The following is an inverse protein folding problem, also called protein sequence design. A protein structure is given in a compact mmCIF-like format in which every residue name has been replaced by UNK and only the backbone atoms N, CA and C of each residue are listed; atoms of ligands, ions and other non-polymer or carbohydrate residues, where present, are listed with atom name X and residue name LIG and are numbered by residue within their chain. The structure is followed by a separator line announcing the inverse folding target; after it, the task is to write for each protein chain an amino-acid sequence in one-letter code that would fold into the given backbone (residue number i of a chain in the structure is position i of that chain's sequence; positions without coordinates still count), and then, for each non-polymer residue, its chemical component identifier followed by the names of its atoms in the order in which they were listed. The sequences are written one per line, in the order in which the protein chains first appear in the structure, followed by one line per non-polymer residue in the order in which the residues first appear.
data_IF_024423990474
#
_entry.id   IF_024423990474
#
_cell.length_a   1.000
_cell.length_b   1.000
_cell.length_c   1.000
_cell.angle_alpha   90.00
_cell.angle_beta   90.00
_cell.angle_gamma   90.00
#
_symmetry.space_group_name_H-M   'P 1'
#
loop_
_entity.id
_entity.type
_entity.pdbx_description
1 polymer ?
#
# COMPACT_ATOMS: atom_id res chain seq x y z
N UNK A 1 -22.52 3.34 -1.21
CA UNK A 1 -21.88 4.88 -1.21
C UNK A 1 -20.80 4.96 -0.53
N UNK A 2 -19.90 5.69 -1.37
CA UNK A 2 -18.32 5.89 -1.16
C UNK A 2 -18.18 7.25 -0.42
N UNK A 3 -16.91 7.05 0.74
CA UNK A 3 -16.93 8.34 1.90
C UNK A 3 -15.59 8.11 1.50
N UNK A 4 -14.92 9.31 1.56
CA UNK A 4 -13.32 9.68 1.94
C UNK A 4 -12.89 10.50 2.93
N UNK A 5 -12.39 10.72 3.96
CA UNK A 5 -12.06 11.66 4.95
C UNK A 5 -10.34 11.80 4.49
N UNK A 6 -10.50 12.96 5.18
CA UNK A 6 -8.40 13.36 4.81
C UNK A 6 -8.17 13.71 6.42
N UNK A 7 -6.73 13.81 6.25
CA UNK A 7 -6.07 14.47 7.69
C UNK A 7 -5.81 15.51 7.44
N UNK A 8 -5.33 16.44 8.66
CA UNK A 8 -4.39 17.70 8.41
C UNK A 8 -3.57 17.86 7.69
N UNK A 9 -2.96 16.99 6.47
CA UNK A 9 -1.98 17.37 5.33
C UNK A 9 -2.57 17.40 4.23
N UNK A 10 -3.86 16.97 4.51
CA UNK A 10 -4.85 16.72 2.85
C UNK A 10 -4.61 15.51 2.66
N UNK A 11 -4.40 14.53 3.18
CA UNK A 11 -3.71 13.11 2.82
C UNK A 11 -5.08 12.18 3.07
N UNK A 12 -5.32 11.12 2.55
CA UNK A 12 -6.24 10.11 2.45
C UNK A 12 -6.18 9.43 3.51
N UNK A 13 -7.04 9.82 4.78
CA UNK A 13 -6.82 8.84 5.88
C UNK A 13 -7.85 7.58 5.93
N UNK A 14 -8.73 7.91 5.50
CA UNK A 14 -10.18 6.71 5.40
C UNK A 14 -10.68 6.53 4.17
N UNK A 15 -11.40 5.61 3.62
CA UNK A 15 -12.12 5.53 2.66
C UNK A 15 -13.23 4.40 3.33
N UNK A 16 -14.56 4.70 2.66
CA UNK A 16 -15.44 4.19 3.29
C UNK A 16 -16.24 3.30 1.96
N UNK A 17 -16.05 1.78 1.51
CA UNK A 17 -16.85 1.54 0.30
C UNK A 17 -18.00 0.62 0.40
N UNK A 18 -18.69 0.44 0.71
CA UNK A 18 -19.74 -0.91 0.83
C UNK A 18 -19.52 -1.35 2.14
N UNK A 19 -19.60 -0.20 2.68
CA UNK A 19 -18.98 -0.70 4.37
C UNK A 19 -18.33 -1.25 4.65
N UNK A 20 -17.39 -1.25 3.92
CA UNK A 20 -15.88 -1.67 4.13
C UNK A 20 -14.97 -0.39 4.68
N UNK A 21 -14.48 -0.34 5.40
CA UNK A 21 -13.58 0.48 5.93
C UNK A 21 -12.22 0.14 5.60
N UNK A 22 -11.06 1.10 4.93
CA UNK A 22 -9.90 1.36 5.32
C UNK A 22 -9.26 2.33 5.50
N UNK A 23 -8.19 2.17 6.29
CA UNK A 23 -7.42 3.22 6.79
C UNK A 23 -6.11 3.24 6.26
N UNK A 24 -5.60 4.35 6.25
CA UNK A 24 -4.22 4.39 5.68
C UNK A 24 -2.88 5.37 6.87
N UNK A 25 -2.03 5.13 6.71
CA UNK A 25 -0.50 6.24 7.60
C UNK A 25 0.39 6.53 6.94
N UNK A 26 0.46 7.26 6.31
CA UNK A 26 1.60 8.15 5.59
C UNK A 26 2.77 8.04 6.33
N UNK A 27 4.15 8.47 5.86
CA UNK A 27 5.24 8.88 6.32
C UNK A 27 5.58 9.78 5.39
N UNK A 28 5.76 11.19 6.18
CA UNK A 28 6.44 12.31 4.58
C UNK A 28 6.22 12.36 3.05
N UNK A 29 4.82 12.31 3.48
CA UNK A 29 3.53 11.70 2.01
C UNK A 29 3.96 10.70 1.13
N UNK A 30 4.72 9.80 1.81
CA UNK A 30 5.03 8.40 1.18
C UNK A 30 3.97 7.17 2.09
N UNK A 31 2.73 6.44 1.67
CA UNK A 31 2.31 5.88 1.96
C UNK A 31 2.78 4.42 2.89
N UNK A 32 2.49 4.34 4.31
CA UNK A 32 3.74 3.27 5.51
C UNK A 32 2.79 2.33 5.82
N UNK A 33 1.21 2.28 5.75
CA UNK A 33 0.74 1.40 6.10
C UNK A 33 -0.74 1.28 5.44
N UNK A 34 -1.93 0.10 5.38
CA UNK A 34 -3.22 0.51 5.14
C UNK A 34 -3.49 -0.58 5.97
N UNK A 35 -4.69 -0.39 6.80
CA UNK A 35 -5.67 -1.40 7.37
C UNK A 35 -6.96 -1.78 7.19
N UNK A 36 -7.35 -2.83 7.30
CA UNK A 36 -9.18 -3.03 7.09
C UNK A 36 -9.44 -4.04 7.76
N UNK A 37 -10.98 -4.79 7.57
CA UNK A 37 -11.07 -6.04 7.88
C UNK A 37 -10.85 -7.18 7.58
N UNK A 38 -9.73 -7.06 6.20
CA UNK A 38 -9.05 -7.85 5.85
C UNK A 38 -7.91 -8.35 6.56
N UNK A 39 -7.12 -7.21 7.77
CA UNK A 39 -5.71 -7.43 7.87
C UNK A 39 -5.37 -5.91 7.30
N UNK A 40 -3.75 -5.90 8.14
CA UNK A 40 -2.93 -4.65 7.85
C UNK A 40 -1.53 -5.00 6.56
N UNK A 41 -1.34 -3.90 6.23
CA UNK A 41 -0.28 -3.93 4.97
C UNK A 41 0.41 -2.41 5.73
N UNK A 42 1.69 -3.53 5.35
CA UNK A 42 3.15 -2.03 5.46
C UNK A 42 3.99 -2.06 4.26
N UNK A 43 3.99 -1.11 3.89
CA UNK A 43 4.53 -0.48 2.76
C UNK A 43 6.27 0.09 3.36
N UNK A 44 7.34 -0.11 2.83
CA UNK A 44 8.78 -0.45 3.40
C UNK A 44 9.24 -0.03 1.91
N UNK A 45 9.73 1.25 1.86
CA UNK A 45 10.31 1.81 0.56
C UNK A 45 11.35 1.76 0.58
N UNK A 46 12.09 1.51 -0.60
CA UNK A 46 13.81 1.12 -0.46
C UNK A 46 13.96 2.35 -1.25
N UNK A 47 14.48 2.09 -2.73
CA UNK A 47 15.15 3.37 -3.34
C UNK A 47 13.68 3.88 -4.69
N UNK A 48 13.76 4.64 -5.08
CA UNK A 48 12.21 5.25 -5.90
C UNK A 48 11.87 4.22 -6.85
N UNK A 49 12.63 2.55 -7.46
CA UNK A 49 12.04 1.59 -7.98
C UNK A 49 11.41 0.99 -7.21
N UNK A 50 11.78 0.12 -6.22
CA UNK A 50 11.73 -0.71 -5.31
C UNK A 50 10.76 -0.29 -3.99
N UNK A 51 9.38 -0.86 -3.84
CA UNK A 51 8.28 -0.64 -3.14
C UNK A 51 8.15 -2.31 -2.10
N UNK A 52 8.76 -2.32 -1.08
CA UNK A 52 8.42 -3.80 -0.68
C UNK A 52 6.78 -3.70 0.19
N UNK A 53 5.76 -4.65 0.08
CA UNK A 53 4.74 -4.78 0.66
C UNK A 53 4.44 -5.89 1.94
N UNK A 54 4.43 -5.62 2.77
CA UNK A 54 4.63 -6.77 3.77
C UNK A 54 3.16 -6.98 4.60
N UNK A 55 1.85 -8.48 4.66
CA UNK A 55 0.91 -8.44 4.59
C UNK A 55 1.38 -9.62 6.30
N UNK A 56 0.60 -9.38 7.02
CA UNK A 56 0.40 -10.12 8.15
C UNK A 56 0.15 -11.85 7.68
N UNK A 57 1.37 -13.05 7.72
CA UNK A 57 0.96 -14.25 7.98
C UNK A 57 0.97 -13.94 6.22
N UNK A 58 1.24 -13.01 5.08
CA UNK A 58 1.40 -14.06 4.02
C UNK A 58 3.21 -13.36 3.49
N UNK A 59 3.21 -13.86 1.95
CA UNK A 59 4.70 -13.45 1.56
C UNK A 59 4.49 -12.33 0.89
N UNK A 60 5.94 -11.44 1.40
CA UNK A 60 6.22 -10.49 0.75
C UNK A 60 6.19 -10.03 -0.36
N UNK A 61 5.56 -9.16 -0.61
CA UNK A 61 5.67 -8.65 -2.10
C UNK A 61 6.60 -7.60 -2.56
N UNK A 62 7.16 -7.49 -3.42
CA UNK A 62 7.96 -6.03 -4.29
C UNK A 62 8.00 -6.02 -5.44
N UNK A 63 7.40 -5.04 -5.02
CA UNK A 63 7.05 -3.75 -6.54
C UNK A 63 7.87 -3.25 -7.13
N UNK A 64 8.23 -3.54 -8.23
CA UNK A 64 9.04 -3.17 -9.41
C UNK A 64 8.55 -1.93 -9.84
N UNK A 65 8.84 -0.66 -9.83
CA UNK A 65 8.52 0.72 -10.09
C UNK A 65 8.80 1.31 -11.37
N UNK A 66 8.46 2.02 -12.18
CA UNK A 66 8.27 2.64 -13.20
C UNK A 66 9.27 4.46 -12.69
N UNK A 67 9.98 4.62 -13.78
CA UNK A 67 10.66 6.57 -13.20
C UNK A 67 9.56 7.21 -12.48
N UNK A 68 8.39 6.89 -13.26
CA UNK A 68 7.25 7.73 -12.48
C UNK A 68 6.85 7.67 -10.93
N UNK A 69 6.82 5.99 -10.58
CA UNK A 69 7.01 5.34 -9.67
C UNK A 69 5.17 4.62 -9.66
N UNK A 70 4.97 4.16 -11.27
CA UNK A 70 4.04 3.09 -11.70
C UNK A 70 4.63 1.57 -11.09
N UNK A 71 3.60 1.04 -10.68
CA UNK A 71 4.07 -0.71 -10.47
C UNK A 71 4.28 -1.01 -11.66
N UNK A 72 4.99 -1.51 -12.30
CA UNK A 72 5.13 -2.36 -13.66
C UNK A 72 5.09 -3.91 -12.79
N UNK A 73 5.70 -4.69 -12.24
CA UNK A 73 5.86 -5.94 -11.61
C UNK A 73 5.49 -5.90 -10.29
N UNK A 74 4.53 -6.86 -9.67
CA UNK A 74 5.11 -7.31 -8.00
C UNK A 74 5.32 -8.86 -8.55
N UNK A 75 6.32 -9.51 -7.58
CA UNK A 75 7.16 -10.04 -6.96
C UNK A 75 7.13 -10.62 -6.14
N UNK A 76 7.49 -12.33 -5.92
CA UNK A 76 7.20 -12.72 -4.16
C UNK A 76 8.50 -12.81 -3.87
N UNK A 77 8.88 -13.60 -3.09
CA UNK A 77 9.94 -14.58 -2.35
C UNK A 77 10.62 -14.96 -3.24
N UNK A 78 10.15 -15.50 -4.36
CA UNK A 78 11.09 -16.16 -4.78
C UNK A 78 11.71 -15.66 -6.61
N UNK A 79 11.07 -13.94 -6.54
CA UNK A 79 11.18 -13.31 -7.82
C UNK A 79 10.54 -13.88 -9.34
N UNK A 80 9.49 -15.23 -9.00
CA UNK A 80 8.41 -14.97 -9.79
C UNK A 80 6.90 -13.98 -9.82
N UNK A 81 6.81 -13.39 -11.04
CA UNK A 81 5.71 -12.42 -11.30
C UNK A 81 4.53 -13.34 -10.86
N UNK A 82 3.63 -12.01 -9.82
CA UNK A 82 2.77 -12.17 -9.50
C UNK A 82 1.41 -11.96 -10.10
N UNK A 83 0.59 -12.10 -10.90
CA UNK A 83 -0.68 -11.44 -11.94
C UNK A 83 -1.63 -11.32 -10.99
#
# INVERSE_FOLDING_TARGET
MWKNRYDGESLRYETEENDKVTRFVFDRGEMASEESGAGGIRYIHGDDRVLCSERENMCMGYHIRDEAGSTLFILDRERDIRK
#
